data_IF_681782835356
#
_entry.id   IF_681782835356
#
_cell.length_a   1.000
_cell.length_b   1.000
_cell.length_c   1.000
_cell.angle_alpha   90.00
_cell.angle_beta   90.00
_cell.angle_gamma   90.00
#
_symmetry.space_group_name_H-M   'P 1'
#
loop_
_entity.id
_entity.type
_entity.pdbx_description
1 polymer ?
#
# COMPACT_ATOMS: atom_id res chain seq x y z
N UNK A 1 -16.73 19.42 1.09
CA UNK A 1 -15.45 18.76 1.21
C UNK A 1 -15.26 18.17 -0.17
N UNK A 2 -14.63 18.54 -0.66
CA UNK A 2 -14.31 18.74 -2.58
C UNK A 2 -13.17 17.43 -2.32
N UNK A 3 -13.02 17.36 -3.86
CA UNK A 3 -12.03 16.04 -3.98
C UNK A 3 -11.02 16.51 -3.87
N UNK A 4 -10.40 18.05 -4.18
CA UNK A 4 -9.21 18.78 -3.64
C UNK A 4 -8.66 18.36 -2.49
N UNK A 5 -9.49 18.52 -1.39
CA UNK A 5 -9.24 18.60 -0.10
C UNK A 5 -8.81 17.20 0.03
N UNK A 6 -9.46 15.88 -0.24
CA UNK A 6 -9.25 14.73 -0.36
C UNK A 6 -7.58 14.32 -0.65
N UNK A 7 -7.39 14.98 -2.10
CA UNK A 7 -6.21 14.40 -2.72
C UNK A 7 -5.10 15.03 -2.27
N UNK A 8 -5.13 16.65 -1.52
CA UNK A 8 -4.36 17.08 -0.74
C UNK A 8 -3.88 16.18 0.21
N UNK A 9 -5.16 16.02 1.29
CA UNK A 9 -4.44 15.16 2.13
C UNK A 9 -4.20 13.67 2.20
N UNK A 10 -4.23 12.92 1.16
CA UNK A 10 -3.69 11.61 1.02
C UNK A 10 -2.11 11.66 0.27
N UNK A 11 -1.41 12.78 -0.28
CA UNK A 11 -0.42 13.15 -0.56
C UNK A 11 0.34 13.34 0.72
N UNK A 12 -0.06 14.32 1.82
CA UNK A 12 0.37 14.85 2.54
C UNK A 12 0.46 13.45 3.63
N UNK A 13 -0.57 12.48 3.70
CA UNK A 13 -0.30 11.77 4.39
C UNK A 13 0.66 10.57 3.85
N UNK A 14 0.94 10.18 2.79
CA UNK A 14 1.61 9.70 1.94
C UNK A 14 3.44 10.49 2.10
N UNK A 15 3.42 11.23 2.26
CA UNK A 15 4.97 12.02 2.21
C UNK A 15 5.19 11.84 4.07
N UNK A 16 4.34 11.93 4.77
CA UNK A 16 4.40 11.22 6.06
C UNK A 16 4.51 9.93 6.46
N UNK A 17 4.60 9.07 5.47
CA UNK A 17 4.41 7.77 5.34
C UNK A 17 3.45 7.33 5.91
N UNK A 18 2.32 7.96 5.96
CA UNK A 18 0.89 7.39 6.57
C UNK A 18 -0.17 7.17 5.85
N UNK A 19 -1.23 6.48 5.69
CA UNK A 19 -2.54 6.52 5.05
C UNK A 19 -2.25 5.15 4.03
N UNK A 20 -3.45 4.72 3.43
CA UNK A 20 -4.52 3.78 2.99
C UNK A 20 -3.23 3.22 1.64
N UNK A 21 -2.12 4.05 1.23
CA UNK A 21 -1.90 3.76 -0.02
C UNK A 21 -0.11 3.02 0.44
N UNK A 22 0.38 3.35 2.12
CA UNK A 22 1.40 3.17 2.32
C UNK A 22 1.26 1.76 3.38
N UNK A 23 0.05 1.52 3.69
CA UNK A 23 -0.79 0.21 4.13
C UNK A 23 -1.03 -0.76 3.37
N UNK A 24 -1.29 -0.64 2.21
CA UNK A 24 -1.62 -1.45 1.02
C UNK A 24 -0.43 -2.00 0.48
N UNK A 25 0.67 -1.24 0.49
CA UNK A 25 2.09 -1.83 -0.14
C UNK A 25 2.89 -2.42 0.86
N UNK A 26 2.86 -2.26 2.41
CA UNK A 26 3.28 -3.25 3.36
C UNK A 26 2.15 -4.89 3.60
N UNK A 27 1.06 -4.84 3.29
CA UNK A 27 0.19 -5.72 3.30
C UNK A 27 0.65 -6.80 2.72
N UNK A 28 0.87 -5.64 1.01
CA UNK A 28 1.37 -6.88 -0.64
C UNK A 28 2.41 -7.44 0.30
N UNK A 29 3.83 -6.46 0.74
CA UNK A 29 5.30 -7.56 0.98
C UNK A 29 4.57 -8.20 1.84
N UNK A 30 4.53 -8.33 2.91
CA UNK A 30 3.91 -9.48 4.01
C UNK A 30 3.09 -10.14 3.67
N UNK A 31 2.43 -9.94 2.55
CA UNK A 31 1.44 -11.14 1.57
C UNK A 31 2.47 -12.20 0.69
N UNK A 32 3.53 -11.19 0.19
CA UNK A 32 4.38 -11.86 -0.41
C UNK A 32 5.21 -12.60 0.23
N UNK A 33 5.56 -12.68 1.43
CA UNK A 33 6.39 -13.54 2.38
C UNK A 33 5.69 -14.35 2.47
N UNK A 34 4.44 -14.46 3.27
CA UNK A 34 3.46 -15.59 3.77
C UNK A 34 3.64 -16.50 2.47
N UNK A 35 3.27 -15.97 1.31
CA UNK A 35 3.04 -17.05 -0.18
C UNK A 35 4.20 -17.26 -0.60
N UNK A 36 5.82 -17.29 0.00
CA UNK A 36 7.22 -17.58 -0.35
C UNK A 36 7.31 -18.48 -1.02
N UNK A 37 6.56 -19.75 -0.34
CA UNK A 37 6.75 -21.54 0.07
C UNK A 37 5.72 -21.40 -1.87
N UNK A 38 4.63 -20.85 -2.44
CA UNK A 38 4.00 -21.36 -3.47
C UNK A 38 4.66 -20.19 -4.87
N UNK A 39 6.14 -19.63 -4.43
CA UNK A 39 6.67 -18.99 -5.93
C UNK A 39 7.33 -20.01 -6.53
N UNK A 40 7.41 -21.40 -6.28
CA UNK A 40 8.04 -22.07 -6.98
C UNK A 40 6.31 -22.76 -8.54
N UNK A 41 5.09 -22.40 -7.79
CA UNK A 41 3.94 -21.99 -9.27
C UNK A 41 4.34 -21.12 -9.73
N UNK A 42 6.12 -20.87 -10.87
CA UNK A 42 5.89 -20.34 -11.63
C UNK A 42 5.71 -21.12 -12.72
N UNK A 43 4.35 -20.39 -13.83
CA UNK A 43 4.47 -20.60 -14.89
C UNK A 43 5.51 -20.92 -15.69
#
# INVERSE_FOLDING_TARGET
KTMEDKLANEIIDAANGTGASVKKREDTHKMAEANKAYSHYRW
#
